data_IF_760753200076
#
_entry.id   IF_760753200076
#
_cell.length_a   1.000
_cell.length_b   1.000
_cell.length_c   1.000
_cell.angle_alpha   90.00
_cell.angle_beta   90.00
_cell.angle_gamma   90.00
#
_symmetry.space_group_name_H-M   'P 1'
#
loop_
_entity.id
_entity.type
_entity.pdbx_description
1 polymer ?
#
# COMPACT_ATOMS: atom_id res chain seq x y z
N UNK A 1 -25.76 -2.36 -2.97
CA UNK A 1 -25.78 -1.37 -2.25
C UNK A 1 -24.32 -1.09 -1.16
N UNK A 2 -24.50 -1.82 -0.08
CA UNK A 2 -24.08 -1.87 0.81
C UNK A 2 -22.14 -2.14 0.47
N UNK A 3 -21.56 -2.57 -0.58
CA UNK A 3 -20.52 -2.87 -1.39
C UNK A 3 -20.29 -1.19 -1.85
N UNK A 4 -20.49 -0.76 -2.56
CA UNK A 4 -20.54 0.63 -2.62
C UNK A 4 -20.10 2.24 -1.18
N UNK A 5 -20.81 1.11 -0.22
CA UNK A 5 -20.40 2.34 1.07
C UNK A 5 -18.95 1.70 1.68
N UNK A 6 -19.22 0.41 1.69
CA UNK A 6 -17.77 0.01 2.69
C UNK A 6 -16.54 0.16 2.23
N UNK A 7 -16.03 0.43 0.70
CA UNK A 7 -14.84 1.08 0.05
C UNK A 7 -14.50 2.55 0.67
N UNK A 8 -15.20 3.44 0.17
CA UNK A 8 -15.15 4.47 0.25
C UNK A 8 -14.74 4.77 2.09
N UNK A 9 -15.41 4.05 3.09
CA UNK A 9 -15.76 3.95 4.35
C UNK A 9 -14.10 3.08 4.83
N UNK A 10 -14.37 2.26 4.72
CA UNK A 10 -12.28 2.11 4.67
C UNK A 10 -11.12 2.75 4.14
N UNK A 11 -11.46 3.29 2.67
CA UNK A 11 -10.76 4.19 2.41
C UNK A 11 -10.57 5.79 3.20
N UNK A 12 -11.91 6.20 4.09
CA UNK A 12 -11.94 7.13 5.09
C UNK A 12 -10.75 6.78 6.52
N UNK A 13 -10.97 5.48 6.70
CA UNK A 13 -10.45 5.08 7.84
C UNK A 13 -8.85 5.12 7.76
N UNK A 14 -8.63 4.52 6.48
CA UNK A 14 -7.03 4.51 6.42
C UNK A 14 -6.10 5.53 6.29
N UNK A 15 -7.28 6.69 5.77
CA UNK A 15 -6.18 8.06 5.25
C UNK A 15 -6.89 8.54 6.27
N UNK A 16 -7.86 8.56 7.05
CA UNK A 16 -7.65 9.31 8.36
C UNK A 16 -6.80 8.67 9.60
N UNK A 17 -5.80 7.79 9.47
CA UNK A 17 -4.67 7.53 10.25
C UNK A 17 -3.50 7.95 9.90
N UNK A 18 -3.29 8.18 8.42
CA UNK A 18 -2.42 8.40 7.60
C UNK A 18 -2.18 10.22 8.34
N UNK A 19 -2.86 10.75 8.31
CA UNK A 19 -3.14 11.81 8.53
C UNK A 19 -3.09 12.49 9.92
N UNK A 20 -3.76 11.22 10.98
CA UNK A 20 -4.04 11.82 12.40
C UNK A 20 -2.45 12.29 13.00
N UNK A 21 -1.25 12.06 12.73
CA UNK A 21 -0.01 13.05 13.24
C UNK A 21 -0.15 14.40 12.59
N UNK A 22 -0.73 14.52 11.26
CA UNK A 22 -0.49 16.09 10.64
C UNK A 22 -2.17 16.77 12.13
N UNK A 23 -2.99 16.38 12.18
CA UNK A 23 -3.65 16.76 13.14
C UNK A 23 -3.45 17.03 14.40
N UNK A 24 -2.48 16.16 15.06
CA UNK A 24 -2.15 15.90 16.30
C UNK A 24 -1.10 17.13 16.58
N UNK A 25 -0.25 17.80 15.32
CA UNK A 25 0.25 18.48 14.95
C UNK A 25 -0.53 20.18 15.72
N UNK A 26 -1.22 20.36 14.98
CA UNK A 26 -2.41 21.70 14.77
C UNK A 26 -2.86 21.81 16.63
N UNK A 27 -3.27 20.18 16.99
CA UNK A 27 -4.07 20.42 17.85
C UNK A 27 -3.04 20.65 19.45
N UNK A 28 -1.54 20.37 19.22
CA UNK A 28 -0.70 20.81 20.15
C UNK A 28 -0.80 22.07 19.94
N UNK A 29 -0.59 22.80 18.92
CA UNK A 29 -0.34 23.91 18.93
C UNK A 29 -1.27 25.17 19.47
N UNK A 30 -2.55 24.70 19.89
CA UNK A 30 -3.78 24.68 20.34
C UNK A 30 -4.92 25.28 19.68
N UNK A 31 -5.23 24.49 18.54
CA UNK A 31 -5.86 24.96 17.74
C UNK A 31 -7.50 24.23 18.10
N UNK A 32 -8.62 25.07 18.02
CA UNK A 32 -9.52 24.04 18.75
C UNK A 32 -10.23 22.93 17.49
N UNK A 33 -10.41 21.69 18.37
CA UNK A 33 -10.84 20.95 17.11
C UNK A 33 -11.30 20.26 15.79
N UNK A 34 -12.33 21.41 15.70
CA UNK A 34 -12.86 21.96 14.58
C UNK A 34 -11.89 22.55 13.23
N UNK A 35 -11.34 23.31 13.59
CA UNK A 35 -10.38 23.93 12.87
C UNK A 35 -8.87 22.93 12.68
N UNK A 36 -8.61 22.64 13.43
CA UNK A 36 -7.43 21.55 13.17
C UNK A 36 -7.82 20.63 12.20
N UNK A 37 -8.95 19.61 12.14
CA UNK A 37 -9.26 18.75 11.24
C UNK A 37 -9.59 19.79 9.89
N UNK A 38 -10.19 20.36 9.89
CA UNK A 38 -10.63 21.45 8.84
C UNK A 38 -9.05 21.37 8.18
N UNK A 39 -8.31 21.81 8.53
CA UNK A 39 -7.10 22.51 7.85
C UNK A 39 -6.23 21.51 7.94
N UNK A 40 -6.30 19.66 8.54
CA UNK A 40 -5.01 18.64 8.35
C UNK A 40 -5.79 18.35 7.34
N UNK A 41 -7.35 18.33 6.73
CA UNK A 41 -8.02 18.07 5.71
C UNK A 41 -7.57 18.53 4.20
N UNK A 42 -8.03 19.96 4.89
CA UNK A 42 -7.26 20.49 3.33
C UNK A 42 -5.96 20.76 2.68
N UNK A 43 -5.21 20.68 3.83
CA UNK A 43 -3.60 20.60 3.69
C UNK A 43 -3.27 18.86 2.88
N UNK A 44 -3.62 17.92 3.46
CA UNK A 44 -3.44 16.77 3.41
C UNK A 44 -4.09 16.52 1.74
N UNK A 45 -5.16 17.01 1.46
CA UNK A 45 -5.47 17.08 0.07
C UNK A 45 -4.82 18.08 -1.30
N UNK A 46 -4.42 18.89 -0.58
CA UNK A 46 -3.15 19.90 -1.49
C UNK A 46 -1.91 18.95 -1.45
N UNK A 47 -1.43 18.11 -0.16
CA UNK A 47 -0.21 17.46 -0.43
C UNK A 47 -0.58 16.17 -1.48
N UNK A 48 -2.31 16.04 -1.26
CA UNK A 48 -1.72 14.54 -2.07
C UNK A 48 -2.06 14.81 -3.65
N UNK A 49 -2.78 15.85 -4.02
CA UNK A 49 -3.29 16.45 -5.16
C UNK A 49 -2.02 16.56 -6.06
N UNK A 50 -1.23 17.61 -5.18
CA UNK A 50 0.18 18.04 -5.63
C UNK A 50 1.12 16.47 -5.94
N UNK A 51 1.13 15.86 -5.36
CA UNK A 51 2.07 14.21 -5.37
C UNK A 51 1.24 13.68 -6.71
N UNK A 52 0.23 13.42 -6.52
CA UNK A 52 -0.77 12.74 -7.56
C UNK A 52 -0.38 13.75 -8.78
N UNK A 53 -0.48 14.76 -8.94
CA UNK A 53 -0.12 16.14 -10.26
C UNK A 53 0.75 15.07 -11.22
N UNK A 54 2.12 15.38 -9.84
CA UNK A 54 3.54 15.22 -10.32
C UNK A 54 3.88 14.21 -10.48
N UNK A 55 3.52 12.99 -10.11
CA UNK A 55 3.79 11.75 -10.26
C UNK A 55 2.71 11.19 -11.71
N UNK A 56 1.32 11.67 -11.64
CA UNK A 56 0.66 11.48 -12.97
C UNK A 56 1.34 12.05 -14.42
N UNK A 57 1.64 13.06 -14.37
CA UNK A 57 2.56 13.69 -15.54
C UNK A 57 3.74 12.71 -16.07
N UNK A 58 4.37 12.78 -14.77
CA UNK A 58 5.86 11.81 -15.13
C UNK A 58 5.87 10.48 -15.58
N UNK A 59 4.93 9.92 -14.71
CA UNK A 59 4.36 8.34 -15.53
C UNK A 59 4.08 7.96 -16.72
N UNK A 60 3.03 8.96 -17.04
CA UNK A 60 2.16 9.05 -18.20
C UNK A 60 3.41 8.87 -19.70
N UNK A 61 4.57 10.32 -19.30
CA UNK A 61 5.35 10.17 -20.02
C UNK A 61 6.38 9.08 -19.89
N UNK A 62 6.83 8.62 -19.11
CA UNK A 62 8.01 7.17 -18.81
C UNK A 62 7.35 5.98 -19.20
N UNK A 63 5.97 5.99 -19.19
CA UNK A 63 4.58 4.74 -19.55
C UNK A 63 5.18 4.61 -21.65
N UNK A 64 5.14 5.72 -21.83
CA UNK A 64 5.90 5.98 -23.59
C UNK A 64 7.24 5.71 -23.72
N UNK A 65 8.08 6.22 -23.30
CA UNK A 65 9.29 5.57 -23.23
C UNK A 65 9.76 4.44 -22.73
N UNK A 66 8.76 3.16 -21.52
CA UNK A 66 8.78 1.78 -21.87
C UNK A 66 8.67 1.29 -22.89
N UNK A 67 7.28 2.12 -23.37
CA UNK A 67 6.68 0.87 -24.65
C UNK A 67 7.90 0.97 -26.08
N UNK A 68 8.68 2.68 -26.26
CA UNK A 68 9.64 2.17 -26.69
C UNK A 68 10.66 1.63 -26.99
N UNK A 69 10.72 1.45 -25.48
CA UNK A 69 12.14 -0.05 -25.37
C UNK A 69 12.11 -1.16 -25.45
N UNK A 70 10.39 -1.38 -25.02
CA UNK A 70 9.94 -2.83 -25.58
C UNK A 70 10.05 -3.00 -26.83
N UNK A 71 9.73 -2.34 -27.40
CA UNK A 71 9.42 -2.11 -29.20
C UNK A 71 10.69 -2.34 -30.08
N UNK A 72 11.64 -1.45 -29.33
CA UNK A 72 13.23 -1.35 -29.76
C UNK A 72 13.78 -2.67 -30.11
N UNK A 73 13.59 -3.67 -31.17
CA UNK A 73 13.79 -5.22 -31.56
C UNK A 73 15.32 -5.21 -31.92
N UNK A 74 16.31 -4.37 -32.23
CA UNK A 74 17.44 -4.35 -32.75
C UNK A 74 18.05 -4.70 -31.11
N UNK A 75 18.19 -3.89 -30.19
CA UNK A 75 18.71 -4.47 -29.09
C UNK A 75 18.82 -5.83 -28.19
N UNK A 76 17.27 -6.21 -28.38
CA UNK A 76 16.79 -7.03 -27.38
C UNK A 76 16.94 -8.52 -29.13
N UNK A 77 17.22 -8.17 -30.01
CA UNK A 77 17.89 -9.75 -30.89
C UNK A 77 19.26 -10.01 -30.01
N UNK A 78 20.16 -8.07 -30.35
CA UNK A 78 21.26 -9.05 -29.61
C UNK A 78 21.34 -9.78 -28.14
N UNK A 79 20.35 -9.04 -27.28
CA UNK A 79 20.68 -9.82 -25.79
C UNK A 79 20.04 -11.54 -26.16
N UNK A 80 18.71 -11.35 -26.93
CA UNK A 80 18.27 -13.07 -27.32
C UNK A 80 19.56 -13.74 -27.96
N UNK A 81 20.34 -13.11 -28.87
CA UNK A 81 21.86 -13.94 -29.49
C UNK A 81 22.56 -14.72 -28.25
N UNK A 82 22.60 -13.47 -27.67
CA UNK A 82 23.77 -13.54 -26.51
C UNK A 82 23.33 -14.78 -25.41
N UNK A 83 22.55 -14.94 -25.19
CA UNK A 83 21.71 -16.07 -24.48
C UNK A 83 21.65 -16.96 -24.95
N UNK A 84 20.76 -16.89 -25.99
CA UNK A 84 20.20 -18.01 -26.66
C UNK A 84 21.51 -19.78 -27.38
N UNK A 85 22.99 -18.77 -27.11
CA UNK A 85 23.94 -19.78 -26.97
C UNK A 85 23.74 -20.83 -25.98
N UNK A 86 22.92 -20.62 -24.65
CA UNK A 86 23.27 -21.60 -23.14
C UNK A 86 21.64 -21.73 -23.30
N UNK A 87 20.64 -21.70 -23.50
CA UNK A 87 19.44 -21.71 -23.56
C UNK A 87 18.42 -21.40 -24.63
N UNK A 88 17.52 -22.39 -25.26
CA UNK A 88 16.38 -21.87 -26.58
C UNK A 88 15.18 -20.87 -25.36
N UNK A 89 15.53 -19.80 -25.46
CA UNK A 89 14.76 -18.67 -24.82
C UNK A 89 13.90 -17.85 -25.51
N UNK A 90 14.08 -18.56 -26.90
CA UNK A 90 12.95 -17.45 -27.83
C UNK A 90 11.59 -17.32 -27.77
N UNK A 91 10.83 -18.31 -27.71
CA UNK A 91 9.34 -18.23 -27.15
C UNK A 91 9.53 -17.92 -25.65
N UNK A 92 10.41 -18.01 -24.58
CA UNK A 92 10.01 -17.08 -23.31
C UNK A 92 9.99 -15.79 -23.49
N UNK A 93 10.95 -15.33 -24.43
CA UNK A 93 10.93 -14.20 -24.55
C UNK A 93 9.69 -13.45 -25.00
N UNK A 94 9.71 -13.81 -26.29
CA UNK A 94 8.34 -13.31 -27.04
C UNK A 94 7.17 -13.12 -25.72
N UNK A 95 6.99 -14.54 -25.54
CA UNK A 95 5.73 -14.21 -24.12
C UNK A 95 5.92 -13.29 -23.16
N UNK A 96 7.05 -13.03 -22.57
CA UNK A 96 7.33 -12.01 -21.20
C UNK A 96 7.45 -10.87 -22.30
N UNK A 97 7.60 -10.33 -23.18
CA UNK A 97 7.18 -8.94 -23.79
C UNK A 97 5.66 -8.36 -23.90
N UNK A 98 5.61 -9.91 -25.03
CA UNK A 98 3.67 -9.87 -24.54
C UNK A 98 3.17 -9.16 -23.42
N UNK A 99 3.32 -10.43 -22.18
CA UNK A 99 3.28 -10.33 -21.11
C UNK A 99 3.39 -8.57 -20.23
N UNK A 100 4.83 -7.62 -20.62
CA UNK A 100 5.14 -6.79 -20.14
C UNK A 100 4.13 -5.66 -20.91
N UNK A 101 3.76 -5.53 -22.28
CA UNK A 101 2.86 -4.93 -23.24
C UNK A 101 1.72 -4.72 -22.40
N UNK A 102 1.29 -5.56 -21.83
CA UNK A 102 -0.14 -6.23 -21.82
C UNK A 102 0.02 -5.51 -19.67
N UNK A 103 1.04 -5.59 -19.44
CA UNK A 103 0.79 -4.97 -18.43
C UNK A 103 1.04 -3.68 -18.02
N UNK A 104 1.71 -3.07 -19.25
CA UNK A 104 1.81 -1.73 -19.12
C UNK A 104 0.83 -0.62 -19.95
N UNK A 105 -0.22 -1.59 -20.33
CA UNK A 105 -1.24 -1.28 -21.01
C UNK A 105 -2.30 -1.13 -19.64
N UNK A 106 -2.60 -2.37 -19.16
CA UNK A 106 -3.16 -2.55 -17.79
C UNK A 106 -2.76 -1.50 -16.83
N UNK A 107 -2.02 -1.20 -16.69
CA UNK A 107 -1.32 -0.16 -15.80
C UNK A 107 -1.51 1.37 -15.96
N UNK A 108 -1.04 1.24 -16.98
CA UNK A 108 -1.79 2.69 -17.73
C UNK A 108 -2.92 2.68 -17.87
N UNK A 109 -3.59 1.59 -18.81
CA UNK A 109 -5.05 2.10 -18.67
C UNK A 109 -5.88 2.00 -17.27
N UNK A 110 -5.21 1.16 -16.31
CA UNK A 110 -5.75 1.57 -14.79
C UNK A 110 -5.45 2.85 -14.25
N UNK A 111 -4.67 3.62 -14.26
CA UNK A 111 -4.24 4.92 -13.86
C UNK A 111 -5.08 5.96 -14.60
N UNK A 112 -5.24 6.02 -15.83
CA UNK A 112 -6.50 6.74 -16.59
C UNK A 112 -7.95 6.53 -16.03
N UNK A 113 -8.00 5.41 -15.54
CA UNK A 113 -9.42 5.09 -15.43
C UNK A 113 -9.32 5.26 -14.00
N UNK A 114 -8.07 5.47 -13.27
CA UNK A 114 -8.32 6.11 -11.52
C UNK A 114 -8.33 7.82 -12.13
N UNK A 115 -8.06 7.90 -13.24
CA UNK A 115 -8.06 9.74 -12.79
C UNK A 115 -9.25 9.75 -13.81
N UNK A 116 -10.58 8.90 -14.29
CA UNK A 116 -11.59 9.24 -14.87
C UNK A 116 -12.36 8.79 -13.60
N UNK A 117 -12.40 7.95 -12.82
CA UNK A 117 -12.81 7.54 -11.40
C UNK A 117 -12.91 8.49 -10.68
N UNK A 118 -12.06 9.33 -10.40
CA UNK A 118 -11.98 10.76 -9.61
C UNK A 118 -12.67 11.31 -10.02
N UNK A 119 -12.58 11.64 -11.36
CA UNK A 119 -13.61 12.65 -12.26
C UNK A 119 -15.12 12.03 -11.62
N UNK A 120 -15.35 10.98 -12.15
CA UNK A 120 -16.59 10.46 -11.72
C UNK A 120 -17.42 10.17 -10.59
N UNK A 121 -16.10 10.50 -9.40
CA UNK A 121 -16.36 9.98 -8.14
C UNK A 121 -16.56 11.02 -7.02
N UNK A 122 -16.59 12.29 -7.63
CA UNK A 122 -16.74 13.54 -6.59
C UNK A 122 -17.55 13.19 -5.36
N UNK A 123 -18.64 12.66 -5.82
CA UNK A 123 -19.67 11.83 -4.35
C UNK A 123 -18.83 11.27 -3.85
N UNK A 124 -18.09 10.09 -3.90
CA UNK A 124 -17.11 9.12 -3.35
C UNK A 124 -15.87 10.06 -2.49
N UNK A 125 -15.39 10.73 -3.23
CA UNK A 125 -14.48 11.71 -2.49
C UNK A 125 -15.08 12.55 -1.36
N UNK A 126 -16.33 12.99 -1.88
CA UNK A 126 -16.97 14.21 -0.76
C UNK A 126 -16.70 13.03 0.72
N UNK A 127 -17.93 11.98 -0.39
CA UNK A 127 -17.87 11.34 1.60
C UNK A 127 -16.61 10.70 2.10
N UNK A 128 -15.78 10.47 1.66
CA UNK A 128 -14.30 10.22 2.38
C UNK A 128 -14.17 11.51 2.86
N UNK A 129 -14.23 12.89 2.36
CA UNK A 129 -13.79 13.91 2.91
C UNK A 129 -14.29 14.57 4.35
N UNK A 130 -16.31 13.98 4.43
CA UNK A 130 -16.79 14.16 5.28
C UNK A 130 -16.75 13.29 6.33
N UNK A 131 -16.60 11.90 5.94
CA UNK A 131 -16.43 10.94 6.98
C UNK A 131 -14.55 11.23 7.53
N UNK A 132 -13.70 11.35 7.37
CA UNK A 132 -12.58 11.46 7.79
C UNK A 132 -12.62 13.02 8.89
N UNK A 133 -13.39 14.25 8.17
CA UNK A 133 -13.84 15.19 8.91
C UNK A 133 -14.76 14.76 10.50
N UNK A 134 -15.63 14.08 10.16
CA UNK A 134 -16.18 13.29 11.50
C UNK A 134 -15.84 12.35 12.22
N UNK A 135 -14.75 11.59 11.60
CA UNK A 135 -13.67 11.04 12.81
C UNK A 135 -13.26 11.63 13.49
N UNK A 136 -12.46 12.96 12.54
CA UNK A 136 -11.77 13.59 13.51
C UNK A 136 -12.48 14.45 14.51
N UNK A 137 -13.63 14.77 14.44
CA UNK A 137 -14.55 15.74 14.86
C UNK A 137 -14.98 14.90 16.12
N UNK A 138 -15.57 13.93 15.89
CA UNK A 138 -16.56 13.45 16.49
C UNK A 138 -16.27 11.68 17.31
N UNK A 139 -15.04 11.40 16.85
CA UNK A 139 -14.63 9.89 16.61
C UNK A 139 -14.68 9.22 18.09
N UNK A 140 -14.23 9.92 19.05
CA UNK A 140 -14.57 9.74 20.98
C UNK A 140 -15.75 9.83 21.03
N UNK A 141 -16.72 10.59 20.59
CA UNK A 141 -18.34 10.68 20.80
C UNK A 141 -18.72 8.33 20.20
N UNK A 142 -18.17 8.37 19.12
CA UNK A 142 -18.48 7.19 18.37
C UNK A 142 -18.56 6.16 19.61
N UNK A 143 -17.20 5.92 20.01
CA UNK A 143 -16.44 5.11 20.81
C UNK A 143 -17.51 5.52 22.60
N UNK A 144 -18.05 6.25 22.81
CA UNK A 144 -18.85 6.56 24.12
C UNK A 144 -19.92 6.05 24.07
N UNK A 145 -20.86 6.28 22.66
CA UNK A 145 -22.02 5.94 22.62
C UNK A 145 -22.46 4.45 22.65
N UNK A 146 -20.83 4.02 21.92
CA UNK A 146 -21.28 2.11 21.87
C UNK A 146 -21.24 1.69 23.16
N UNK A 147 -19.85 2.15 24.09
CA UNK A 147 -20.20 1.84 25.27
C UNK A 147 -21.31 2.01 26.16
N UNK A 148 -21.94 2.55 25.96
CA UNK A 148 -23.25 3.53 26.58
C UNK A 148 -24.42 2.91 26.21
N UNK A 149 -24.62 2.23 24.96
CA UNK A 149 -25.16 1.32 24.37
C UNK A 149 -24.97 -0.10 24.87
N UNK A 150 -24.12 -0.42 25.66
CA UNK A 150 -23.87 -1.60 25.98
C UNK A 150 -24.34 -2.30 27.24
N UNK A 151 -24.67 -3.66 27.76
CA UNK A 151 -24.74 -3.47 28.95
C UNK A 151 -23.97 -3.52 29.94
N UNK A 152 -23.90 -3.02 31.28
CA UNK A 152 -23.21 -2.09 32.50
C UNK A 152 -22.39 -3.65 32.32
N UNK A 153 -21.97 -4.61 32.22
CA UNK A 153 -21.33 -5.61 32.65
C UNK A 153 -20.36 -5.95 31.63
N UNK A 154 -20.63 -5.30 30.21
CA UNK A 154 -19.73 -5.75 29.46
C UNK A 154 -18.73 -4.03 29.10
N UNK A 155 -19.23 -3.15 29.30
CA UNK A 155 -18.83 -1.94 29.35
C UNK A 155 -17.04 -2.08 29.21
N UNK A 156 -16.72 -2.34 30.52
CA UNK A 156 -15.09 -1.94 30.78
C UNK A 156 -14.76 -3.31 29.61
N UNK A 157 -15.28 -4.21 29.34
CA UNK A 157 -13.85 -5.08 27.97
C UNK A 157 -14.81 -4.49 26.95
N UNK A 158 -15.80 -3.64 26.56
CA UNK A 158 -16.45 -3.19 25.25
C UNK A 158 -15.27 -2.15 24.82
N UNK A 159 -15.10 -1.11 25.93
CA UNK A 159 -14.11 0.08 26.09
C UNK A 159 -12.41 -0.34 25.94
N UNK A 160 -12.04 -1.97 26.39
CA UNK A 160 -10.84 -2.44 26.50
C UNK A 160 -10.57 -2.53 24.69
N UNK A 161 -11.54 -3.69 24.30
CA UNK A 161 -11.58 -4.18 22.58
C UNK A 161 -11.79 -2.83 22.01
N UNK A 162 -12.16 -2.22 21.76
CA UNK A 162 -12.53 -0.88 20.90
C UNK A 162 -11.21 0.35 21.18
N UNK A 163 -10.20 0.32 22.86
CA UNK A 163 -9.12 0.96 22.35
C UNK A 163 -7.61 0.11 21.91
N UNK A 164 -8.00 -0.95 22.02
CA UNK A 164 -6.65 -1.96 21.45
C UNK A 164 -7.07 -1.99 19.55
N UNK A 165 -8.24 -2.36 19.30
CA UNK A 165 -8.74 -2.26 18.47
C UNK A 165 -8.21 -1.27 17.40
N UNK A 166 -8.26 0.33 17.81
CA UNK A 166 -8.02 1.11 17.27
C UNK A 166 -6.28 1.89 17.22
N UNK A 167 -5.61 0.87 18.02
CA UNK A 167 -4.42 0.93 18.05
C UNK A 167 -3.51 -0.12 17.70
N UNK A 168 -4.51 -1.52 17.42
CA UNK A 168 -3.72 -2.30 16.72
C UNK A 168 -3.65 -1.53 14.76
N UNK A 169 -5.32 -0.99 14.36
CA UNK A 169 -5.53 -0.76 13.28
C UNK A 169 -4.94 0.48 13.09
N UNK A 170 -4.52 1.54 13.64
CA UNK A 170 -3.64 2.86 13.87
C UNK A 170 -1.82 2.23 13.24
N UNK A 171 -1.37 1.48 14.70
CA UNK A 171 -0.08 0.77 14.34
C UNK A 171 0.14 0.40 12.87
N UNK A 172 -0.67 -0.47 12.60
CA UNK A 172 -0.66 -1.31 10.79
C UNK A 172 -0.57 -0.22 9.86
N UNK A 173 -1.47 0.62 9.84
CA UNK A 173 -2.05 1.85 8.78
C UNK A 173 -0.77 2.57 8.98
N UNK A 174 -0.11 3.37 9.86
CA UNK A 174 1.15 3.81 9.80
C UNK A 174 2.54 3.25 9.50
N UNK A 175 2.47 2.41 10.39
CA UNK A 175 3.40 1.32 9.93
C UNK A 175 3.78 0.80 8.83
N UNK A 176 2.31 0.36 7.92
CA UNK A 176 2.41 0.20 7.24
C UNK A 176 2.70 0.95 5.58
N UNK A 177 2.63 1.97 6.01
CA UNK A 177 2.60 3.04 4.92
C UNK A 177 4.41 3.67 5.57
N UNK A 178 4.96 3.75 6.23
CA UNK A 178 5.98 3.94 6.48
C UNK A 178 7.13 3.08 5.80
N UNK A 179 6.67 1.76 6.15
CA UNK A 179 7.65 0.45 5.06
C UNK A 179 7.02 0.70 3.81
N UNK A 180 6.32 0.77 3.16
CA UNK A 180 6.07 1.29 1.74
C UNK A 180 6.98 2.58 0.94
N UNK A 181 6.91 3.56 2.03
CA UNK A 181 7.76 4.61 1.60
C UNK A 181 9.49 4.01 1.62
N UNK A 182 9.60 3.67 2.88
CA UNK A 182 10.84 3.36 2.85
C UNK A 182 11.38 2.26 1.60
N UNK A 183 10.68 1.43 1.73
CA UNK A 183 10.74 0.46 0.36
C UNK A 183 11.08 0.78 -0.67
N UNK A 184 9.64 1.95 -1.77
CA UNK A 184 9.89 2.83 -2.93
C UNK A 184 11.21 3.53 -2.23
N UNK A 185 11.56 3.90 -1.22
CA UNK A 185 12.76 5.26 -1.57
C UNK A 185 14.26 4.23 -2.03
N UNK A 186 14.31 3.13 -1.00
CA UNK A 186 15.16 2.40 -1.17
C UNK A 186 15.37 1.72 -2.81
N UNK A 187 14.12 1.52 -3.19
CA UNK A 187 14.37 1.02 -4.55
C UNK A 187 14.21 2.04 -5.55
N UNK A 188 14.17 3.07 -5.18
CA UNK A 188 14.39 4.51 -6.11
C UNK A 188 16.11 4.77 -6.45
N UNK A 189 16.51 4.47 -5.20
CA UNK A 189 17.99 4.63 -4.86
C UNK A 189 18.97 3.58 -5.45
N UNK A 190 18.26 2.65 -5.46
CA UNK A 190 18.80 1.38 -6.19
C UNK A 190 18.72 1.44 -7.38
N UNK A 191 17.92 1.62 -8.12
CA UNK A 191 17.46 1.94 -9.68
C UNK A 191 18.28 3.06 -10.26
N UNK A 192 18.67 4.19 -9.50
CA UNK A 192 19.32 5.18 -9.93
C UNK A 192 20.82 5.01 -9.88
N UNK A 193 21.38 4.72 -9.07
CA UNK A 193 22.52 3.60 -8.69
C UNK A 193 23.36 2.75 -9.89
N UNK A 194 21.76 1.91 -10.07
CA UNK A 194 22.45 0.77 -11.32
C UNK A 194 22.22 1.57 -12.41
N UNK A 195 21.93 2.48 -13.01
CA UNK A 195 21.55 3.21 -14.02
C UNK A 195 20.09 2.40 -15.01
N UNK A 196 18.99 2.07 -13.85
CA UNK A 196 17.54 1.73 -14.47
C UNK A 196 17.28 2.63 -14.80
N UNK A 197 16.84 2.72 -16.38
CA UNK A 197 15.58 3.77 -16.86
C UNK A 197 14.44 3.67 -16.39
N UNK A 198 13.96 4.92 -16.20
CA UNK A 198 12.12 4.76 -15.08
C UNK A 198 12.49 4.88 -14.31
N UNK A 199 13.28 5.10 -13.26
CA UNK A 199 13.14 4.67 -11.66
C UNK A 199 12.60 5.10 -11.05
N UNK A 200 11.90 6.40 -11.33
CA UNK A 200 10.96 6.95 -10.39
C UNK A 200 9.52 6.27 -10.50
N UNK A 201 8.74 5.73 -12.06
CA UNK A 201 7.66 5.03 -12.19
C UNK A 201 8.07 3.88 -11.25
N UNK A 202 8.98 3.27 -11.91
CA UNK A 202 9.54 1.82 -11.39
C UNK A 202 9.56 1.40 -9.26
N UNK A 203 9.60 2.43 -8.99
CA UNK A 203 9.74 2.74 -7.56
C UNK A 203 8.53 3.42 -7.15
N UNK A 204 7.94 3.72 -7.77
CA UNK A 204 6.34 4.63 -7.07
C UNK A 204 5.81 3.60 -7.76
N UNK A 205 5.62 2.46 -8.21
CA UNK A 205 4.95 1.34 -8.55
C UNK A 205 5.37 0.22 -7.52
N UNK A 206 6.39 0.12 -7.13
CA UNK A 206 6.80 -0.76 -5.36
C UNK A 206 6.14 0.24 -4.72
N UNK A 207 6.32 1.38 -4.69
CA UNK A 207 5.84 1.93 -3.23
C UNK A 207 4.30 1.88 -2.79
N UNK A 208 3.22 1.70 -4.23
CA UNK A 208 1.89 1.63 -4.31
C UNK A 208 1.88 -0.14 -3.66
N UNK A 209 1.90 -0.85 -4.66
CA UNK A 209 1.87 -2.23 -4.32
C UNK A 209 2.65 -3.16 -2.93
N UNK A 210 3.70 -2.40 -2.31
CA UNK A 210 4.18 -2.23 -1.12
C UNK A 210 3.09 -2.56 0.14
N UNK A 211 1.75 -1.64 -0.02
CA UNK A 211 0.54 -1.90 0.99
C UNK A 211 0.21 -3.41 0.90
N UNK A 212 0.42 -4.36 -0.14
CA UNK A 212 -0.12 -5.09 -0.12
C UNK A 212 1.06 -6.50 0.53
N UNK A 213 1.06 -6.64 1.55
CA UNK A 213 2.41 -7.64 2.33
C UNK A 213 2.98 -8.69 1.53
N UNK A 214 4.22 -9.12 1.87
CA UNK A 214 4.51 -10.12 1.17
C UNK A 214 4.60 -10.18 -0.51
N UNK A 215 3.29 -9.90 -0.96
CA UNK A 215 2.74 -10.16 -2.62
C UNK A 215 3.55 -8.77 -3.04
N UNK A 216 3.01 -7.28 -2.78
CA UNK A 216 3.26 -6.79 -3.64
C UNK A 216 4.17 -6.16 -3.78
N UNK A 217 5.68 -6.76 -3.50
CA UNK A 217 7.07 -6.46 -3.84
C UNK A 217 7.31 -7.27 -4.73
N UNK A 218 6.87 -8.31 -4.95
CA UNK A 218 7.37 -9.50 -5.71
C UNK A 218 6.69 -9.32 -7.00
N UNK A 219 5.31 -8.85 -7.10
CA UNK A 219 4.63 -8.13 -8.70
C UNK A 219 5.57 -7.09 -9.10
N UNK A 220 5.72 -5.98 -8.34
CA UNK A 220 6.16 -4.70 -8.43
C UNK A 220 7.98 -4.73 -9.20
N UNK A 221 8.47 -6.16 -9.07
CA UNK A 221 9.52 -6.38 -9.76
C UNK A 221 9.65 -6.85 -11.44
N UNK A 222 8.47 -7.51 -11.38
CA UNK A 222 8.26 -7.90 -13.01
C UNK A 222 8.75 -6.90 -13.89
N UNK A 223 8.36 -5.98 -14.31
CA UNK A 223 8.53 -4.90 -15.10
C UNK A 223 9.79 -4.39 -14.83
N UNK A 224 10.68 -4.53 -14.04
CA UNK A 224 11.87 -4.19 -13.75
C UNK A 224 12.74 -5.32 -14.49
N UNK A 225 12.47 -6.62 -13.98
CA UNK A 225 13.25 -7.80 -14.51
C UNK A 225 12.79 -7.47 -16.03
N UNK A 226 12.25 -7.73 -16.77
CA UNK A 226 11.66 -7.43 -18.37
C UNK A 226 12.71 -6.24 -18.62
N UNK A 227 12.60 -5.11 -17.96
CA UNK A 227 13.94 -4.09 -18.53
C UNK A 227 15.31 -4.23 -18.51
N UNK A 228 14.71 -4.94 -17.81
CA UNK A 228 16.67 -5.58 -17.19
C UNK A 228 17.57 -6.53 -18.18
N UNK A 229 16.49 -7.61 -18.66
CA UNK A 229 16.59 -8.45 -19.64
C UNK A 229 16.80 -7.43 -21.08
N UNK A 230 16.10 -6.74 -21.20
CA UNK A 230 16.50 -6.49 -22.64
C UNK A 230 17.49 -4.84 -22.55
N UNK A 231 18.54 -4.95 -21.46
CA UNK A 231 19.54 -4.21 -21.46
C UNK A 231 20.55 -4.88 -21.05
N UNK A 232 20.45 -6.65 -21.07
CA UNK A 232 21.33 -7.43 -21.15
C UNK A 232 22.43 -8.70 -19.69
N UNK A 233 22.68 -8.96 -19.69
CA UNK A 233 23.15 -10.04 -18.89
C UNK A 233 23.56 -9.15 -17.22
N UNK A 234 24.55 -7.83 -17.38
CA UNK A 234 25.05 -7.02 -16.77
C UNK A 234 24.13 -6.45 -15.89
N UNK A 235 23.07 -5.96 -17.06
CA UNK A 235 22.10 -5.10 -15.61
C UNK A 235 20.62 -6.16 -14.76
N UNK A 236 20.92 -7.35 -15.69
CA UNK A 236 20.15 -8.81 -14.74
C UNK A 236 21.22 -8.93 -13.70
N UNK A 237 22.47 -9.15 -13.57
CA UNK A 237 23.18 -8.96 -12.41
C UNK A 237 22.83 -8.15 -11.60
N UNK A 238 23.04 -6.39 -11.77
CA UNK A 238 22.95 -5.72 -11.34
C UNK A 238 21.57 -5.57 -10.41
N UNK A 239 20.65 -5.52 -10.85
CA UNK A 239 18.82 -5.78 -10.76
C UNK A 239 18.92 -6.65 -9.14
N UNK A 240 19.47 -7.82 -9.86
CA UNK A 240 19.48 -9.10 -8.65
C UNK A 240 20.06 -8.30 -6.90
N UNK A 241 21.13 -7.89 -7.51
CA UNK A 241 22.09 -7.54 -5.79
C UNK A 241 20.96 -6.53 -5.91
N UNK A 242 20.81 -5.33 -6.34
CA UNK A 242 19.74 -4.46 -5.45
C UNK A 242 18.71 -4.94 -5.25
N UNK A 243 17.96 -6.28 -5.81
CA UNK A 243 16.85 -6.54 -5.44
C UNK A 243 17.14 -7.31 -3.88
N UNK A 244 18.43 -7.95 -3.80
CA UNK A 244 18.79 -9.02 -2.52
C UNK A 244 19.11 -7.98 -1.19
N UNK A 245 20.11 -6.82 -1.73
CA UNK A 245 20.01 -5.78 -0.89
C UNK A 245 18.96 -5.26 -0.12
N UNK A 246 17.78 -4.42 -1.02
CA UNK A 246 17.03 -3.89 -0.57
C UNK A 246 16.21 -4.88 0.11
N UNK A 247 15.56 -6.12 0.05
CA UNK A 247 15.34 -7.35 0.50
C UNK A 247 15.37 -7.44 2.16
N UNK A 248 16.60 -7.85 1.87
CA UNK A 248 17.81 -7.98 3.39
C UNK A 248 17.50 -6.88 4.45
N UNK A 249 17.70 -5.16 3.66
CA UNK A 249 17.52 -4.58 4.42
C UNK A 249 16.21 -3.98 5.45
N UNK A 250 14.69 -4.53 4.34
CA UNK A 250 13.29 -4.33 4.62
C UNK A 250 13.41 -5.42 5.91
N UNK A 251 13.25 -6.44 5.44
CA UNK A 251 13.35 -7.75 6.57
C UNK A 251 14.13 -7.47 7.63
N UNK A 252 15.20 -7.16 7.42
CA UNK A 252 15.93 -7.16 8.54
C UNK A 252 16.12 -5.64 9.60
N UNK A 253 16.01 -4.61 9.24
CA UNK A 253 15.95 -3.54 9.68
C UNK A 253 14.73 -2.59 9.27
N UNK A 254 14.29 -2.30 8.40
CA UNK A 254 12.76 -1.70 8.27
C UNK A 254 11.58 -2.14 8.84
N UNK A 255 11.60 -3.35 8.61
CA UNK A 255 10.45 -3.88 9.37
C UNK A 255 10.35 -4.29 10.89
N UNK A 256 11.42 -4.74 11.57
CA UNK A 256 11.66 -4.42 12.52
C UNK A 256 11.61 -3.19 13.52
N UNK A 257 12.33 -2.45 13.23
CA UNK A 257 12.00 -0.63 13.31
C UNK A 257 10.51 0.02 13.27
N UNK A 258 10.29 -0.01 12.46
CA UNK A 258 8.76 0.46 11.82
C UNK A 258 7.91 -0.48 12.70
N UNK A 259 7.53 -1.65 12.28
CA UNK A 259 6.45 -2.65 12.77
C UNK A 259 6.87 -3.24 14.15
N UNK A 260 7.75 -3.23 14.83
CA UNK A 260 8.33 -3.53 16.15
C UNK A 260 7.16 -5.09 16.63
N UNK A 261 6.98 -4.85 17.89
CA UNK A 261 6.38 -5.57 18.72
C UNK A 261 4.54 -5.71 18.38
N UNK A 262 4.11 -4.78 17.68
CA UNK A 262 2.75 -4.44 17.75
C UNK A 262 1.90 -5.21 16.82
N UNK A 263 2.05 -6.43 16.13
CA UNK A 263 1.17 -7.44 15.78
C UNK A 263 2.32 -8.77 15.53
N UNK A 264 2.01 -9.37 16.77
CA UNK A 264 2.10 -10.74 16.94
C UNK A 264 1.69 -11.54 16.23
N UNK A 265 1.64 -11.79 14.85
CA UNK A 265 0.98 -12.21 13.86
C UNK A 265 2.09 -13.19 13.57
N UNK A 266 1.80 -14.72 13.70
CA UNK A 266 2.68 -15.45 12.57
C UNK A 266 2.54 -15.20 11.67
N UNK A 267 4.20 -15.81 10.52
CA UNK A 267 4.05 -15.15 9.51
C UNK A 267 3.35 -16.08 8.38
N UNK A 268 3.26 -17.29 8.35
CA UNK A 268 2.62 -17.84 7.86
C UNK A 268 0.72 -17.80 7.79
N UNK A 269 0.52 -17.31 8.90
CA UNK A 269 -0.48 -16.96 9.01
C UNK A 269 -1.32 -15.75 8.36
N UNK A 270 -0.17 -14.00 8.38
CA UNK A 270 -0.52 -13.20 7.87
C UNK A 270 0.09 -13.55 5.70
N UNK A 271 1.06 -14.37 5.60
CA UNK A 271 0.82 -14.97 3.84
C UNK A 271 -0.55 -15.68 3.69
N UNK A 272 -0.80 -17.02 4.66
CA UNK A 272 -2.55 -17.73 3.66
C UNK A 272 -3.46 -16.20 4.47
N UNK A 273 -3.56 -15.61 5.35
CA UNK A 273 -4.39 -14.59 4.76
C UNK A 273 -4.41 -13.42 4.18
N UNK A 274 -3.50 -13.10 3.22
CA UNK A 274 -2.81 -12.20 2.19
C UNK A 274 -3.50 -13.17 1.34
N UNK A 275 -3.13 -14.24 0.41
CA UNK A 275 -3.34 -15.11 -0.43
C UNK A 275 -4.94 -15.08 -0.50
N UNK A 276 -5.28 -15.75 0.34
CA UNK A 276 -6.88 -15.78 0.46
C UNK A 276 -7.83 -15.22 0.16
N UNK A 277 -7.05 -13.57 0.80
CA UNK A 277 -7.70 -12.07 0.87
C UNK A 277 -8.13 -11.94 -0.46
N UNK A 278 -6.55 -11.87 -1.47
CA UNK A 278 -6.60 -11.83 -2.93
C UNK A 278 -7.29 -12.22 -3.54
N UNK A 279 -7.67 -13.73 -3.33
CA UNK A 279 -8.56 -14.48 -4.01
C UNK A 279 -9.82 -13.84 -4.06
N UNK A 280 -10.72 -13.49 -2.52
CA UNK A 280 -11.91 -13.44 -2.61
C UNK A 280 -11.97 -11.93 -2.93
N UNK A 281 -10.98 -10.98 -2.59
CA UNK A 281 -11.49 -9.31 -3.30
C UNK A 281 -10.35 -9.00 -3.56
N UNK A 282 -9.17 -9.61 -4.00
CA UNK A 282 -8.37 -8.75 -4.85
C UNK A 282 -7.02 -7.77 -3.69
N UNK A 283 -6.52 -7.06 -4.31
CA UNK A 283 -5.58 -6.11 -3.62
C UNK A 283 -5.73 -5.30 -2.73
N UNK A 284 -7.44 -4.90 -2.58
CA UNK A 284 -7.82 -3.98 -1.61
C UNK A 284 -8.04 -5.08 -0.42
N UNK A 285 -8.52 -6.37 -0.80
CA UNK A 285 -9.23 -6.97 0.43
C UNK A 285 -7.75 -7.67 0.97
N UNK A 286 -6.77 -7.97 0.43
CA UNK A 286 -5.39 -8.60 1.20
C UNK A 286 -5.01 -7.15 1.49
N UNK A 287 -4.46 -5.77 1.20
CA UNK A 287 -4.75 -4.82 2.48
C UNK A 287 -5.44 -4.96 3.41
N UNK A 288 -6.61 -5.25 3.66
CA UNK A 288 -7.58 -5.24 4.76
C UNK A 288 -7.51 -6.63 6.09
N UNK A 289 -6.97 -7.40 5.28
CA UNK A 289 -7.12 -8.39 5.59
C UNK A 289 -6.76 -8.97 7.14
N UNK A 290 -5.49 -8.27 7.08
CA UNK A 290 -4.10 -8.02 8.37
C UNK A 290 -4.82 -7.66 8.95
N UNK A 291 -5.41 -5.79 9.23
CA UNK A 291 -5.59 -5.40 10.38
C UNK A 291 -7.05 -5.80 10.86
N UNK A 292 -7.50 -6.33 9.96
CA UNK A 292 -9.14 -6.97 10.29
C UNK A 292 -8.65 -7.95 11.36
N UNK A 293 -8.13 -9.40 10.60
CA UNK A 293 -7.68 -10.45 11.57
C UNK A 293 -6.88 -9.44 12.96
N UNK A 294 -5.90 -8.81 13.24
CA UNK A 294 -5.57 -8.21 14.57
C UNK A 294 -6.66 -7.65 15.64
N UNK A 295 -8.03 -6.72 15.07
CA UNK A 295 -8.91 -6.79 15.37
C UNK A 295 -9.49 -7.76 15.84
N UNK A 296 -10.16 -8.71 15.31
CA UNK A 296 -10.65 -10.01 15.17
C UNK A 296 -9.52 -10.56 17.11
N UNK A 297 -8.71 -10.56 16.51
CA UNK A 297 -7.95 -11.27 17.47
C UNK A 297 -7.72 -10.68 18.85
N UNK A 298 -7.97 -9.22 18.83
CA UNK A 298 -8.20 -8.84 20.41
C UNK A 298 -9.73 -8.85 20.95
N UNK A 299 -10.77 -8.53 20.07
CA UNK A 299 -11.87 -9.27 20.47
C UNK A 299 -11.87 -10.11 21.08
N UNK A 300 -11.42 -10.96 20.27
CA UNK A 300 -11.42 -12.81 20.80
C UNK A 300 -10.96 -13.18 22.16
N UNK A 301 -9.26 -12.33 22.28
CA UNK A 301 -8.70 -12.43 23.53
C UNK A 301 -9.11 -11.65 24.82
N UNK A 302 -9.66 -10.69 24.59
CA UNK A 302 -10.47 -9.64 25.67
C UNK A 302 -11.35 -10.64 26.23
N UNK A 303 -12.38 -11.10 25.56
CA UNK A 303 -14.07 -11.64 25.64
C UNK A 303 -13.49 -12.95 26.29
N UNK A 304 -12.38 -13.29 25.74
CA UNK A 304 -11.96 -14.89 26.56
C UNK A 304 -11.63 -14.76 27.82
N UNK A 305 -10.72 -13.58 27.99
CA UNK A 305 -10.25 -13.54 29.40
C UNK A 305 -11.23 -13.14 30.06
N UNK A 306 -12.13 -11.77 30.02
CA UNK A 306 -13.16 -11.83 30.58
C UNK A 306 -14.43 -12.98 31.23
N UNK A 307 -14.41 -14.07 30.30
CA UNK A 307 -15.13 -15.38 30.64
C UNK A 307 -14.30 -15.97 32.03
N UNK A 308 -12.96 -15.81 32.09
CA UNK A 308 -12.38 -16.91 32.50
C UNK A 308 -12.46 -16.50 33.77
N UNK A 309 -12.02 -14.68 33.85
CA UNK A 309 -12.06 -13.83 35.52
C UNK A 309 -13.39 -14.27 36.12
N UNK A 310 -14.23 -14.66 35.61
CA UNK A 310 -15.98 -14.78 36.59
C UNK A 310 -16.29 -16.43 36.27
N UNK A 311 -15.44 -17.41 35.75
CA UNK A 311 -15.89 -18.40 35.99
C UNK A 311 -14.86 -18.98 37.51
#
# INVERSE_FOLDING_TARGET
VFKAFLLPLFISVFFYYIIKPLNNIFLKKGLKNNISSLLTIILSMFIFSAIFFYLGVHIVYELKELKSILENKKEINKTVMEINKYINLEQLYKNLIKGANKYIEDVGGSILKGFNYIMDGFSKILLIVITIFYLFKDGHKIKDKIIKMSPDRYKKVIDKILQESNEVFSHYVVGQSKVALSLGTMIFIGYKIIGMPNALILSSITFILAFIPFVGFFISMIVPWIIAFTMGLNMMIKLALTFIIVQTLKGRIVVPMIMGHTMKIHPLTDIFLVIGAVALGGPIAAFLVVPLYGILKVACINIYKFKVEKS
#
